data_IF_221412386336
#
_entry.id   IF_221412386336
#
_cell.length_a   1.000
_cell.length_b   1.000
_cell.length_c   1.000
_cell.angle_alpha   90.00
_cell.angle_beta   90.00
_cell.angle_gamma   90.00
#
_symmetry.space_group_name_H-M   'P 1'
#
loop_
_entity.id
_entity.type
_entity.pdbx_description
1 polymer ?
#
# COMPACT_ATOMS: atom_id res chain seq x y z
N UNK A 1 14.32 17.76 30.38
CA UNK A 1 14.42 16.75 29.98
C UNK A 1 13.15 15.91 28.83
N UNK A 2 12.08 16.72 28.47
CA UNK A 2 11.25 16.18 27.82
C UNK A 2 11.31 16.26 26.29
N UNK A 3 11.78 17.78 25.90
CA UNK A 3 11.87 18.39 24.72
C UNK A 3 12.99 17.26 23.55
N UNK A 4 14.03 17.06 24.11
CA UNK A 4 15.00 16.31 23.18
C UNK A 4 13.86 14.78 23.12
N UNK A 5 13.02 14.11 24.13
CA UNK A 5 13.08 12.51 23.52
C UNK A 5 11.75 12.91 22.64
N UNK A 6 11.02 14.30 22.59
CA UNK A 6 9.61 14.43 21.64
C UNK A 6 10.49 14.44 20.27
N UNK A 7 11.65 15.46 19.93
CA UNK A 7 11.85 15.62 18.82
C UNK A 7 13.05 14.22 18.41
N UNK A 8 13.36 13.56 19.39
CA UNK A 8 13.86 11.87 18.84
C UNK A 8 12.78 11.23 18.30
N UNK A 9 11.57 11.19 18.59
CA UNK A 9 10.20 10.71 18.14
C UNK A 9 9.85 11.12 16.63
N UNK A 10 10.24 12.53 16.71
CA UNK A 10 9.18 13.48 15.18
C UNK A 10 10.43 12.53 14.54
N UNK A 11 11.78 13.19 14.41
CA UNK A 11 12.53 12.75 13.42
C UNK A 11 12.57 10.91 13.30
N UNK A 12 12.13 9.87 13.88
CA UNK A 12 11.91 8.69 14.01
C UNK A 12 10.54 7.85 12.97
N UNK A 13 9.68 9.17 13.13
CA UNK A 13 8.44 9.18 12.09
C UNK A 13 9.13 9.92 10.48
N UNK A 14 9.45 11.02 10.94
CA UNK A 14 10.25 11.60 9.60
C UNK A 14 10.87 11.02 8.66
N UNK A 15 12.03 9.96 9.26
CA UNK A 15 12.69 8.80 8.21
C UNK A 15 12.35 7.72 8.05
N UNK A 16 10.37 6.98 8.86
CA UNK A 16 9.70 6.27 8.44
C UNK A 16 9.08 6.90 7.18
N UNK A 17 8.65 7.79 7.42
CA UNK A 17 7.33 8.67 6.61
C UNK A 17 8.75 8.38 4.68
N UNK A 18 9.53 9.24 5.43
CA UNK A 18 11.11 8.88 3.90
C UNK A 18 10.90 7.97 3.26
N UNK A 19 11.49 7.00 4.10
CA UNK A 19 11.28 5.50 3.51
C UNK A 19 10.43 4.70 2.83
N UNK A 20 8.96 4.67 3.26
CA UNK A 20 7.64 4.44 3.03
C UNK A 20 7.59 5.22 1.45
N UNK A 21 7.68 6.51 1.28
CA UNK A 21 8.16 7.59 0.06
C UNK A 21 8.37 6.32 -1.07
N UNK A 22 10.10 6.63 -0.66
CA UNK A 22 11.08 6.07 -1.48
C UNK A 22 10.57 4.35 -1.96
N UNK A 23 10.52 3.76 -0.61
CA UNK A 23 9.62 2.08 -1.28
C UNK A 23 8.35 2.08 -2.35
N UNK A 24 7.82 3.13 -1.70
CA UNK A 24 6.47 3.80 -2.96
C UNK A 24 6.68 3.79 -4.53
N UNK A 25 7.93 4.57 -4.31
CA UNK A 25 8.41 4.69 -5.52
C UNK A 25 8.59 3.66 -6.76
N UNK A 26 9.66 2.96 -5.78
CA UNK A 26 9.79 1.29 -6.52
C UNK A 26 8.69 1.01 -7.04
N UNK A 27 7.68 0.84 -5.96
CA UNK A 27 6.39 -0.16 -6.65
C UNK A 27 5.83 0.22 -7.56
N UNK A 28 5.69 1.58 -8.11
CA UNK A 28 4.98 2.16 -8.62
C UNK A 28 5.54 2.62 -9.92
N UNK A 29 6.98 2.72 -10.30
CA UNK A 29 7.79 2.55 -11.32
C UNK A 29 7.68 1.37 -12.42
N UNK A 30 7.24 0.19 -11.63
CA UNK A 30 6.64 -1.18 -12.93
C UNK A 30 7.77 -1.76 -13.08
N UNK A 31 9.40 -1.23 -13.07
CA UNK A 31 10.45 -0.76 -13.52
C UNK A 31 11.51 -1.81 -12.88
N UNK A 32 11.18 -3.30 -12.86
CA UNK A 32 12.24 -4.22 -11.72
C UNK A 32 11.60 -5.63 -11.85
N UNK A 33 12.80 -6.45 -11.23
CA UNK A 33 12.18 -7.42 -10.93
C UNK A 33 11.11 -8.00 -10.45
N UNK A 34 10.41 -8.95 -9.88
CA UNK A 34 9.61 -8.69 -9.16
C UNK A 34 9.86 -9.36 -7.65
N UNK A 35 11.24 -9.74 -7.62
CA UNK A 35 11.41 -10.31 -5.94
C UNK A 35 11.59 -8.73 -5.55
N UNK A 36 11.96 -7.94 -6.58
CA UNK A 36 12.53 -6.38 -6.26
C UNK A 36 10.94 -5.69 -5.31
N UNK A 37 10.44 -5.83 -6.33
CA UNK A 37 8.59 -5.30 -5.81
C UNK A 37 8.10 -5.74 -4.27
N UNK A 38 7.97 -6.52 -4.58
CA UNK A 38 7.82 -7.79 -3.51
C UNK A 38 8.46 -7.80 -2.65
N UNK A 39 9.59 -7.57 -2.26
CA UNK A 39 10.62 -6.81 -0.92
C UNK A 39 10.07 -5.49 -0.50
N UNK A 40 9.77 -4.76 -1.79
CA UNK A 40 9.81 -3.28 -1.29
C UNK A 40 8.55 -3.20 -0.58
N UNK A 41 7.20 -4.16 -1.24
CA UNK A 41 5.72 -4.41 -0.78
C UNK A 41 6.25 -4.64 0.78
N UNK A 42 6.71 -5.94 0.68
CA UNK A 42 6.73 -6.46 2.41
C UNK A 42 7.46 -5.30 3.68
N UNK A 43 8.66 -4.43 2.90
CA UNK A 43 9.32 -3.44 3.74
C UNK A 43 8.32 -1.89 4.04
N UNK A 44 7.57 -1.45 3.03
CA UNK A 44 6.21 -0.95 3.23
C UNK A 44 4.95 -1.25 4.58
N UNK A 45 4.81 -2.67 4.34
CA UNK A 45 4.00 -3.29 5.51
C UNK A 45 4.61 -3.39 6.73
N UNK A 46 5.88 -3.74 6.77
CA UNK A 46 6.74 -3.33 7.80
C UNK A 46 7.62 -2.27 8.48
N UNK A 47 7.59 -1.54 7.70
CA UNK A 47 7.54 0.11 8.14
C UNK A 47 6.30 0.56 8.53
N UNK A 48 5.16 0.17 8.19
CA UNK A 48 3.63 0.73 9.20
C UNK A 48 3.28 0.05 10.08
N UNK A 49 3.63 -1.04 10.32
CA UNK A 49 3.93 -2.21 11.18
C UNK A 49 4.51 -1.62 12.65
N UNK A 50 5.68 -0.82 12.33
CA UNK A 50 6.44 -1.01 13.47
C UNK A 50 6.36 0.38 13.67
N UNK A 51 6.31 1.82 12.76
CA UNK A 51 6.05 3.22 13.42
C UNK A 51 4.69 3.81 12.99
N UNK A 52 4.00 3.02 12.49
CA UNK A 52 2.39 3.58 12.57
C UNK A 52 2.20 4.26 11.28
N UNK A 53 3.37 3.99 10.04
CA UNK A 53 3.26 5.39 8.86
C UNK A 53 2.85 4.37 7.82
N UNK A 54 1.73 5.22 6.92
CA UNK A 54 0.94 4.35 6.23
C UNK A 54 0.91 5.08 4.98
N UNK A 55 0.89 3.71 3.68
CA UNK A 55 1.59 4.65 2.40
C UNK A 55 0.16 5.20 1.78
N UNK A 56 -0.03 5.98 1.33
CA UNK A 56 -0.93 6.41 0.81
C UNK A 56 -2.62 5.17 0.07
N UNK A 57 -3.07 5.61 0.26
CA UNK A 57 -4.69 4.16 -0.16
C UNK A 57 -3.92 4.39 -1.41
N UNK A 58 -3.86 4.38 -2.38
CA UNK A 58 -3.47 3.55 -3.63
C UNK A 58 -2.02 2.84 -3.61
N UNK A 59 -0.93 3.25 -3.50
CA UNK A 59 -0.28 2.41 -2.94
C UNK A 59 -0.36 1.09 -2.26
N UNK A 60 -1.17 1.43 -0.95
CA UNK A 60 -1.48 0.33 0.12
C UNK A 60 -2.43 -0.79 -1.17
N UNK A 61 -3.23 -0.17 -1.58
CA UNK A 61 -4.51 -1.44 -2.72
C UNK A 61 -3.13 -1.80 -3.40
N UNK A 62 -2.18 -1.76 -3.86
CA UNK A 62 -0.69 -2.50 -4.66
C UNK A 62 -0.48 -3.70 -4.06
N UNK A 63 -0.45 -4.03 -2.68
CA UNK A 63 0.35 -4.51 -1.64
C UNK A 63 -1.15 -5.69 -1.23
N UNK A 64 -0.37 -6.92 -1.66
CA UNK A 64 -1.49 -7.93 -0.65
C UNK A 64 -1.13 -8.12 1.05
N UNK A 65 -2.27 -7.70 1.72
CA UNK A 65 -2.05 -8.13 3.14
C UNK A 65 -1.69 -9.47 3.23
N UNK A 66 -2.08 -10.08 2.53
CA UNK A 66 -1.91 -11.71 3.19
C UNK A 66 -0.44 -12.40 3.01
N UNK A 67 -0.12 -12.51 1.08
CA UNK A 67 1.41 -12.82 1.23
C UNK A 67 2.31 -11.94 0.78
N UNK A 68 2.00 -10.66 1.23
CA UNK A 68 2.94 -9.52 1.03
C UNK A 68 3.54 -8.99 -0.05
N UNK A 69 2.69 -9.80 -1.30
CA UNK A 69 3.23 -9.72 -2.89
C UNK A 69 2.65 -8.15 -3.55
N UNK A 70 3.24 -7.75 -4.18
CA UNK A 70 3.10 -6.22 -4.86
C UNK A 70 2.14 -7.13 -5.67
N UNK A 71 0.91 -6.44 -6.05
CA UNK A 71 -0.18 -6.85 -6.72
C UNK A 71 -0.01 -5.91 -8.21
N UNK A 72 0.11 -6.73 -9.44
CA UNK A 72 0.03 -5.94 -10.38
C UNK A 72 -1.41 -6.70 -11.46
N UNK A 73 -1.75 -5.38 -11.74
CA UNK A 73 -2.85 -6.15 -12.41
C UNK A 73 -2.72 -6.47 -13.53
N UNK A 74 -3.41 -7.80 -14.00
CA UNK A 74 -3.39 -8.41 -15.32
C UNK A 74 -1.98 -9.51 -15.12
N UNK A 75 -1.64 -9.57 -14.33
CA UNK A 75 -0.80 -10.71 -13.79
C UNK A 75 -0.64 -11.53 -12.26
N UNK A 76 -0.77 -11.35 -11.30
CA UNK A 76 -1.18 -11.66 -10.18
C UNK A 76 -2.13 -11.09 -9.48
N UNK A 77 -3.22 -9.84 -9.66
CA UNK A 77 -3.67 -9.78 -9.27
C UNK A 77 -5.75 -8.96 -10.00
N UNK A 78 -6.26 -9.22 -9.93
CA UNK A 78 -7.56 -9.01 -10.58
C UNK A 78 -8.39 -7.57 -10.08
N UNK A 79 -8.52 -6.97 -10.78
CA UNK A 79 -9.04 -5.07 -10.04
C UNK A 79 -10.42 -5.28 -10.73
N UNK A 80 -11.62 -5.39 -10.28
CA UNK A 80 -13.07 -5.09 -10.54
C UNK A 80 -13.60 -3.79 -9.63
N UNK A 81 -14.57 -2.76 -11.03
CA UNK A 81 -14.92 -2.18 -9.89
C UNK A 81 -16.90 -3.03 -9.94
N UNK A 82 -17.23 -3.28 -8.80
CA UNK A 82 -18.62 -3.21 -8.52
C UNK A 82 -19.44 -2.83 -7.40
N UNK A 83 -20.86 -2.49 -8.18
CA UNK A 83 -21.77 -1.59 -7.09
C UNK A 83 -20.86 -0.24 -6.17
N UNK A 84 -19.90 0.35 -7.26
CA UNK A 84 -19.58 1.50 -6.49
C UNK A 84 -18.38 1.26 -5.94
N UNK A 85 -17.63 -0.28 -5.55
CA UNK A 85 -16.48 -0.22 -4.74
C UNK A 85 -15.30 -1.12 -5.87
N UNK A 86 -14.23 -0.92 -5.57
CA UNK A 86 -13.20 -1.04 -6.04
C UNK A 86 -12.50 -2.81 -5.46
N UNK A 87 -13.27 -4.05 -5.89
CA UNK A 87 -12.41 -4.91 -5.23
C UNK A 87 -11.29 -5.70 -6.16
N UNK A 88 -10.32 -6.08 -5.32
CA UNK A 88 -8.70 -6.15 -5.50
C UNK A 88 -9.23 -8.01 -5.07
N UNK A 89 -8.64 -8.61 -5.77
CA UNK A 89 -8.65 -10.32 -5.84
C UNK A 89 -7.06 -10.35 -5.82
N UNK A 90 -6.02 -10.98 -4.98
CA UNK A 90 -4.78 -12.18 -4.74
C UNK A 90 -4.89 -13.21 -5.99
N UNK A 91 -4.15 -12.86 -6.57
CA UNK A 91 -4.45 -14.55 -7.67
C UNK A 91 -3.40 -15.71 -7.23
N UNK A 92 -2.50 -15.10 -6.40
CA UNK A 92 -0.92 -16.15 -5.65
C UNK A 92 -1.72 -16.63 -4.55
N UNK A 93 -2.80 -15.85 -3.40
CA UNK A 93 -3.27 -16.20 -2.46
C UNK A 93 -4.65 -16.34 -1.98
N UNK A 94 -5.35 -16.16 -3.23
CA UNK A 94 -6.72 -15.68 -3.03
C UNK A 94 -7.82 -15.10 -2.21
N UNK A 95 -7.20 -14.09 -1.95
CA UNK A 95 -7.46 -12.85 -0.64
C UNK A 95 -7.91 -11.83 -1.28
N UNK A 96 -9.25 -11.18 -1.11
CA UNK A 96 -10.50 -10.43 -1.95
C UNK A 96 -10.03 -8.83 -0.98
N UNK A 97 -9.46 -7.74 -0.88
CA UNK A 97 -9.63 -6.41 -0.37
C UNK A 97 -10.72 -5.67 -1.47
N UNK A 98 -11.61 -4.96 -0.53
CA UNK A 98 -12.73 -4.07 -0.92
C UNK A 98 -12.58 -2.34 -0.52
N UNK A 99 -12.38 -1.95 -1.33
CA UNK A 99 -12.02 -0.31 -1.12
C UNK A 99 -13.43 0.52 -1.48
N UNK A 100 -14.05 1.11 -1.18
CA UNK A 100 -15.50 2.07 -1.67
C UNK A 100 -16.21 2.04 -0.56
N UNK A 101 -17.69 2.72 -0.63
CA UNK A 101 -17.94 3.08 -1.90
C UNK A 101 -17.75 4.46 -1.91
N UNK A 102 -16.50 5.11 -2.91
CA UNK A 102 -15.96 6.54 -3.06
C UNK A 102 -16.03 6.66 -4.43
N UNK A 103 -16.82 5.99 -5.36
CA UNK A 103 -17.37 6.40 -6.53
C UNK A 103 -18.79 6.59 -6.30
N UNK A 104 -18.65 7.92 -5.95
CA UNK A 104 -20.35 8.64 -5.90
C UNK A 104 -20.24 8.72 -7.56
N UNK A 105 -21.17 7.36 -8.01
CA UNK A 105 -22.01 7.82 -9.38
C UNK A 105 -23.35 8.77 -9.18
N UNK A 106 -22.89 9.83 -9.96
CA UNK A 106 -23.58 11.16 -10.30
C UNK A 106 -24.74 10.82 -9.56
N UNK A 107 -25.92 11.17 -8.88
CA UNK A 107 -27.23 11.39 -8.71
C UNK A 107 -27.69 11.82 -10.03
N UNK A 108 -28.57 10.80 -11.21
CA UNK A 108 -29.37 11.18 -12.15
C UNK A 108 -30.72 10.69 -11.48
N UNK A 109 -30.94 11.28 -11.01
CA UNK A 109 -32.54 11.20 -11.04
C UNK A 109 -33.46 12.48 -10.43
#
# INVERSE_FOLDING_TARGET
>A
MSDRSRNRSSRRRSRASKAVDELSSVLLSRWGDQEMVDAAARDILRIGKRHGERPTPHVSRLICRGCEAALVPGRNARFRISDGMLVVTCEDCGRIERAGPDFKGGASD
#
